data_IF_724403368921
#
_entry.id   IF_724403368921
#
_cell.length_a   1.000
_cell.length_b   1.000
_cell.length_c   1.000
_cell.angle_alpha   90.00
_cell.angle_beta   90.00
_cell.angle_gamma   90.00
#
_symmetry.space_group_name_H-M   'P 1'
#
loop_
_entity.id
_entity.type
_entity.pdbx_description
1 polymer ?
#
# COMPACT_ATOMS: atom_id res chain seq x y z
N UNK A 1 -5.99 -5.34 9.70
CA UNK A 1 -6.90 -4.76 8.43
C UNK A 1 -7.71 -3.47 8.78
N UNK A 2 -7.25 -2.62 7.85
CA UNK A 2 -8.24 -1.01 7.69
C UNK A 2 -9.34 -1.42 7.15
N UNK A 3 -10.69 -1.65 8.26
CA UNK A 3 -12.04 -1.25 8.21
C UNK A 3 -12.34 -0.25 8.36
N UNK A 4 -11.68 0.55 9.44
CA UNK A 4 -12.78 2.07 9.50
C UNK A 4 -12.31 3.38 8.50
N UNK A 5 -10.98 3.01 7.89
CA UNK A 5 -10.79 3.84 6.61
C UNK A 5 -11.19 3.27 5.21
N UNK A 6 -12.31 2.65 4.71
CA UNK A 6 -12.68 1.78 3.73
C UNK A 6 -13.35 2.87 2.87
N UNK A 7 -13.07 3.25 2.14
CA UNK A 7 -13.20 4.14 0.24
C UNK A 7 -13.96 3.25 -0.63
N UNK A 8 -15.02 3.32 -0.50
CA UNK A 8 -15.71 2.30 -1.86
C UNK A 8 -14.84 2.76 -3.30
N UNK A 9 -14.61 1.98 -4.18
CA UNK A 9 -14.04 2.51 -5.19
C UNK A 9 -14.53 3.06 -6.34
N UNK A 10 -16.01 4.18 -6.30
CA UNK A 10 -16.52 5.10 -6.96
C UNK A 10 -16.01 6.82 -6.00
N UNK A 11 -15.56 6.48 -4.88
CA UNK A 11 -15.34 7.73 -4.28
C UNK A 11 -13.69 7.68 -4.02
N UNK A 12 -13.22 6.91 -4.52
CA UNK A 12 -11.66 6.95 -5.39
C UNK A 12 -11.41 7.71 -6.09
N UNK A 13 -10.41 9.05 -6.30
CA UNK A 13 -10.63 9.75 -7.68
C UNK A 13 -9.82 9.44 -8.76
N UNK A 14 -10.48 8.90 -9.71
CA UNK A 14 -10.23 9.01 -10.91
C UNK A 14 -8.28 8.63 -11.55
N UNK A 15 -8.18 9.76 -11.51
CA UNK A 15 -6.41 9.75 -11.11
C UNK A 15 -5.54 8.63 -10.76
N UNK A 16 -5.95 8.80 -9.31
CA UNK A 16 -5.32 8.18 -8.51
C UNK A 16 -5.65 6.93 -8.61
N UNK A 17 -6.86 6.33 -9.27
CA UNK A 17 -7.11 4.51 -9.88
C UNK A 17 -5.90 4.37 -11.00
N UNK A 18 -6.15 5.34 -12.09
CA UNK A 18 -4.78 5.23 -12.86
C UNK A 18 -3.56 4.94 -12.97
N UNK A 19 -3.60 5.99 -11.93
CA UNK A 19 -1.35 6.17 -11.68
C UNK A 19 -1.46 4.82 -11.10
N UNK A 20 -2.04 4.13 -10.21
CA UNK A 20 -2.35 2.58 -9.84
C UNK A 20 -1.68 1.79 -10.71
N UNK A 21 -3.02 1.75 -11.73
CA UNK A 21 -3.19 0.85 -12.76
C UNK A 21 -1.28 0.89 -13.37
N UNK A 22 -1.31 2.06 -13.73
CA UNK A 22 -0.09 2.52 -14.69
C UNK A 22 1.00 1.59 -13.73
N UNK A 23 1.29 2.44 -12.74
CA UNK A 23 2.57 2.33 -11.98
C UNK A 23 2.45 0.58 -11.34
N UNK A 24 1.70 -0.09 -10.92
CA UNK A 24 1.62 -1.76 -10.80
C UNK A 24 1.15 -2.55 -11.71
N UNK A 25 0.20 -2.17 -12.35
CA UNK A 25 -0.25 -3.50 -13.45
C UNK A 25 -0.97 -2.93 -14.29
N UNK A 26 -0.23 -2.04 -15.40
CA UNK A 26 -0.63 -1.42 -17.08
C UNK A 26 -2.05 -2.56 -17.86
N UNK A 27 -1.72 -3.74 -17.25
CA UNK A 27 -2.76 -4.63 -17.98
C UNK A 27 -3.93 -5.43 -17.08
N UNK A 28 -3.52 -4.70 -15.89
CA UNK A 28 -4.89 -5.35 -14.89
C UNK A 28 -5.95 -5.73 -15.43
N UNK A 29 -6.98 -4.86 -16.22
CA UNK A 29 -8.31 -5.43 -16.94
C UNK A 29 -7.75 -6.52 -18.29
N UNK A 30 -6.63 -6.42 -19.21
CA UNK A 30 -6.56 -7.65 -19.84
C UNK A 30 -6.19 -9.01 -19.69
N UNK A 31 -5.71 -9.07 -18.03
CA UNK A 31 -5.34 -10.38 -17.94
C UNK A 31 -6.06 -11.12 -16.69
N UNK A 32 -5.59 -12.50 -16.50
CA UNK A 32 -6.89 -13.33 -15.58
C UNK A 32 -5.69 -13.63 -14.05
N UNK A 33 -5.87 -12.49 -13.03
CA UNK A 33 -5.14 -13.08 -11.96
C UNK A 33 -3.24 -12.49 -12.19
N UNK A 34 -2.74 -13.59 -13.22
CA UNK A 34 -1.39 -13.27 -13.69
C UNK A 34 -1.03 -12.45 -15.05
N UNK A 35 -0.39 -11.75 -14.96
CA UNK A 35 0.45 -11.47 -16.86
C UNK A 35 1.56 -12.13 -16.98
N UNK A 36 1.37 -12.71 -18.07
CA UNK A 36 2.59 -14.19 -18.48
C UNK A 36 3.05 -13.12 -19.43
N UNK A 37 2.70 -12.33 -20.29
CA UNK A 37 3.35 -11.28 -21.24
C UNK A 37 4.43 -10.59 -20.29
N UNK A 38 3.88 -10.06 -18.96
CA UNK A 38 4.31 -8.67 -18.85
C UNK A 38 5.69 -9.61 -17.83
N UNK A 39 5.18 -11.40 -17.18
CA UNK A 39 6.54 -12.04 -16.80
C UNK A 39 7.30 -12.60 -17.50
N UNK A 40 7.12 -12.82 -18.97
CA UNK A 40 7.92 -13.27 -20.26
C UNK A 40 9.06 -12.22 -20.17
N UNK A 41 8.54 -10.89 -20.64
CA UNK A 41 9.08 -9.61 -20.54
C UNK A 41 10.29 -9.39 -19.74
N UNK A 42 9.62 -9.43 -18.31
CA UNK A 42 10.54 -9.25 -17.24
C UNK A 42 11.27 -10.30 -17.17
N UNK A 43 11.61 -11.88 -17.48
CA UNK A 43 12.21 -12.87 -17.35
C UNK A 43 13.50 -12.22 -18.48
N UNK A 44 13.28 -11.80 -19.52
CA UNK A 44 14.27 -11.85 -20.63
C UNK A 44 15.11 -10.90 -20.11
N UNK A 45 14.50 -9.07 -20.04
CA UNK A 45 15.17 -8.22 -19.07
C UNK A 45 16.02 -8.39 -18.27
N UNK A 46 15.47 -9.50 -17.32
CA UNK A 46 16.76 -9.94 -15.85
C UNK A 46 17.19 -10.76 -16.67
N UNK A 47 17.43 -11.49 -17.58
CA UNK A 47 18.84 -12.57 -18.19
C UNK A 47 19.17 -11.78 -19.08
N UNK A 48 19.06 -10.76 -19.69
CA UNK A 48 19.99 -9.82 -20.23
C UNK A 48 20.87 -8.86 -19.91
N UNK A 49 20.33 -8.33 -18.25
CA UNK A 49 20.38 -7.66 -16.93
C UNK A 49 21.57 -8.05 -16.07
N UNK A 50 21.53 -9.45 -15.93
CA UNK A 50 22.42 -10.32 -14.89
C UNK A 50 21.74 -10.17 -13.93
N UNK A 51 21.17 -9.22 -13.62
CA UNK A 51 20.49 -8.90 -11.90
C UNK A 51 18.95 -8.71 -12.62
N UNK A 52 18.26 -8.85 -11.16
CA UNK A 52 16.49 -8.51 -10.56
C UNK A 52 16.22 -7.10 -10.58
N UNK A 53 16.11 -6.38 -12.20
CA UNK A 53 15.64 -5.28 -12.33
C UNK A 53 14.11 -4.87 -12.38
N UNK A 54 13.44 -5.98 -12.62
CA UNK A 54 11.89 -5.97 -12.41
C UNK A 54 10.66 -6.67 -11.97
N UNK A 55 10.02 -6.52 -10.73
CA UNK A 55 9.02 -7.80 -10.53
C UNK A 55 8.20 -7.43 -11.49
N UNK A 56 7.17 -8.94 -11.78
CA UNK A 56 6.01 -8.69 -13.09
C UNK A 56 5.03 -8.98 -11.88
N UNK A 57 4.89 -8.69 -10.48
CA UNK A 57 3.58 -8.99 -9.84
C UNK A 57 2.50 -8.35 -10.41
N UNK A 58 1.01 -8.98 -10.45
CA UNK A 58 0.09 -8.28 -10.91
C UNK A 58 -0.70 -7.78 -9.50
N UNK A 59 -1.61 -6.73 -9.39
CA UNK A 59 -2.25 -6.03 -8.59
C UNK A 59 -3.01 -7.07 -7.39
N UNK A 60 -3.71 -8.33 -8.81
CA UNK A 60 -4.11 -9.71 -8.02
C UNK A 60 -3.40 -10.31 -6.83
N UNK A 61 -2.47 -10.71 -7.25
CA UNK A 61 -1.37 -11.38 -6.89
C UNK A 61 -0.34 -10.38 -5.50
N UNK A 62 -0.67 -9.06 -5.83
CA UNK A 62 -0.35 -8.39 -4.46
C UNK A 62 -1.38 -8.47 -3.34
N UNK A 63 -2.77 -8.10 -3.72
CA UNK A 63 -3.79 -9.22 -3.20
C UNK A 63 -3.43 -10.00 -2.46
N UNK A 64 -3.15 -11.04 -2.75
CA UNK A 64 -3.33 -12.83 -2.27
C UNK A 64 -2.10 -12.28 -0.90
N UNK A 65 -1.14 -12.22 -1.52
CA UNK A 65 0.46 -11.49 -0.90
C UNK A 65 -0.06 -10.71 0.60
N UNK A 66 -1.34 -9.79 0.94
CA UNK A 66 -1.84 -9.21 1.93
C UNK A 66 -2.70 -10.06 2.44
N UNK A 67 -3.48 -10.56 2.20
CA UNK A 67 -4.34 -12.10 2.36
C UNK A 67 -3.43 -13.17 3.51
N UNK A 68 -2.79 -13.38 2.20
CA UNK A 68 -1.47 -14.28 3.05
C UNK A 68 -0.20 -14.32 2.83
N UNK A 69 -0.44 -13.54 4.02
CA UNK A 69 1.54 -13.24 3.90
C UNK A 69 2.75 -14.35 4.13
N UNK A 70 3.59 -14.55 3.09
CA UNK A 70 4.59 -16.04 3.10
C UNK A 70 5.98 -15.12 2.61
N UNK A 71 7.31 -15.87 3.11
CA UNK A 71 8.41 -16.06 2.78
C UNK A 71 8.69 -15.56 1.44
N UNK A 72 9.67 -14.53 0.68
CA UNK A 72 9.64 -14.63 -0.84
C UNK A 72 10.41 -15.32 -0.81
N UNK A 73 9.95 -16.78 -1.42
CA UNK A 73 10.53 -18.28 -2.79
C UNK A 73 9.75 -17.88 -3.81
N UNK A 74 10.52 -18.41 -4.86
CA UNK A 74 9.86 -18.83 -6.01
C UNK A 74 8.88 -19.56 -5.80
N UNK A 75 8.80 -20.45 -4.81
CA UNK A 75 7.30 -21.17 -4.42
C UNK A 75 6.07 -20.75 -4.33
N UNK A 76 6.53 -19.35 -3.30
CA UNK A 76 5.54 -18.84 -2.81
C UNK A 76 4.72 -18.42 -3.95
N UNK A 77 6.04 -17.31 -4.90
CA UNK A 77 5.40 -16.99 -5.88
C UNK A 77 4.42 -17.86 -6.49
N UNK A 78 4.85 -18.82 -7.16
CA UNK A 78 3.86 -19.93 -7.84
C UNK A 78 2.91 -19.75 -7.45
N UNK A 79 2.59 -20.19 -5.85
CA UNK A 79 1.43 -19.99 -4.79
C UNK A 79 0.64 -18.91 -5.34
N UNK A 80 1.15 -17.85 -4.94
CA UNK A 80 0.63 -16.60 -5.42
C UNK A 80 -0.06 -16.81 -6.41
N UNK A 81 0.41 -16.89 -7.42
CA UNK A 81 -0.32 -17.10 -8.91
C UNK A 81 -1.09 -17.83 -9.01
N UNK A 82 -1.36 -18.88 -8.51
CA UNK A 82 -2.65 -19.63 -8.36
C UNK A 82 -4.13 -19.47 -7.94
N UNK A 83 -3.59 -18.46 -6.69
CA UNK A 83 -4.86 -17.95 -6.15
C UNK A 83 -5.09 -16.69 -6.35
N UNK A 84 -4.40 -15.86 -7.20
CA UNK A 84 -4.64 -14.97 -7.82
C UNK A 84 -5.59 -15.37 -8.63
N UNK A 85 -5.74 -16.64 -9.41
CA UNK A 85 -6.13 -17.12 -10.71
C UNK A 85 -7.41 -17.31 -10.12
N UNK A 86 -7.64 -18.21 -9.00
CA UNK A 86 -8.70 -18.41 -8.37
C UNK A 86 -9.65 -17.12 -7.74
N UNK A 87 -8.97 -16.51 -7.10
CA UNK A 87 -9.30 -15.01 -6.52
C UNK A 87 -10.40 -14.00 -7.64
N UNK A 88 -9.86 -14.48 -8.96
CA UNK A 88 -10.44 -13.30 -10.22
C UNK A 88 -11.57 -14.28 -10.60
N UNK A 89 -11.60 -15.66 -10.25
CA UNK A 89 -13.18 -16.01 -10.17
C UNK A 89 -14.01 -16.28 -9.31
N UNK A 90 -13.82 -15.61 -8.40
CA UNK A 90 -14.80 -15.13 -7.27
C UNK A 90 -15.35 -14.09 -6.95
N UNK A 91 -13.98 -13.14 -7.26
CA UNK A 91 -14.50 -11.13 -7.24
C UNK A 91 -14.13 -10.58 -8.95
N UNK A 92 -14.80 -9.65 -8.93
CA UNK A 92 -14.44 -8.97 -9.89
C UNK A 92 -13.33 -8.22 -10.12
N UNK A 93 -12.36 -7.50 -11.12
CA UNK A 93 -11.81 -6.63 -11.32
C UNK A 93 -11.69 -5.58 -10.16
N UNK A 94 -13.17 -4.62 -9.74
CA UNK A 94 -13.00 -3.40 -9.36
C UNK A 94 -13.57 -3.56 -8.04
N UNK A 95 -13.92 -5.02 -7.42
CA UNK A 95 -13.97 -5.73 -5.83
C UNK A 95 -12.15 -5.78 -5.79
N UNK A 96 -11.35 -6.41 -6.81
CA UNK A 96 -10.13 -6.62 -6.56
C UNK A 96 -9.02 -5.36 -5.84
N UNK A 97 -9.84 -4.37 -7.27
CA UNK A 97 -8.83 -2.98 -6.94
C UNK A 97 -9.37 -2.42 -5.81
N UNK A 98 -10.67 -2.19 -5.22
CA UNK A 98 -11.18 -1.55 -4.25
C UNK A 98 -10.51 -2.22 -3.24
N UNK A 99 -10.05 -3.11 -2.65
CA UNK A 99 -9.53 -4.17 -1.60
C UNK A 99 -8.16 -3.23 -1.79
N UNK A 100 -7.65 -3.69 -2.99
CA UNK A 100 -6.21 -3.43 -2.84
C UNK A 100 -5.82 -1.73 -2.66
N UNK A 101 -6.72 -0.80 -3.19
CA UNK A 101 -6.59 0.41 -2.65
C UNK A 101 -6.40 0.98 -0.99
N UNK A 102 -7.54 -0.10 -0.64
CA UNK A 102 -8.05 0.48 0.45
C UNK A 102 -6.71 -0.97 1.92
N UNK A 103 -6.20 -1.63 1.06
CA UNK A 103 -5.05 -2.70 2.03
C UNK A 103 -3.31 -2.43 1.86
N UNK A 104 -3.54 -1.99 0.63
CA UNK A 104 -2.27 -1.82 0.09
C UNK A 104 -1.23 -1.08 1.21
N UNK A 105 -0.09 -1.53 1.44
CA UNK A 105 1.19 -1.18 2.59
C UNK A 105 1.38 -0.22 2.32
N UNK A 106 1.43 0.96 2.95
CA UNK A 106 2.30 2.02 3.07
C UNK A 106 3.48 1.84 4.32
N UNK A 107 4.28 3.02 4.53
CA UNK A 107 5.51 2.84 5.33
C UNK A 107 4.62 2.93 6.67
N UNK A 108 5.47 2.58 8.16
CA UNK A 108 4.68 3.40 9.77
C UNK A 108 3.70 2.66 9.65
N UNK A 109 3.52 1.27 9.44
CA UNK A 109 1.73 0.83 9.15
C UNK A 109 0.98 1.20 8.78
N UNK A 110 1.24 2.10 8.05
CA UNK A 110 -0.66 2.26 7.30
C UNK A 110 -0.60 1.28 5.89
N UNK A 111 -2.06 1.28 5.78
CA UNK A 111 -2.70 0.82 4.80
C UNK A 111 -3.63 1.50 4.03
N UNK A 112 -3.69 1.61 2.89
CA UNK A 112 -4.79 2.03 1.90
C UNK A 112 -4.64 3.48 1.78
N UNK A 113 -4.82 3.35 0.84
CA UNK A 113 -5.16 5.26 0.01
C UNK A 113 -5.56 6.22 0.81
N UNK A 114 -5.79 6.30 1.78
CA UNK A 114 -6.82 7.35 2.42
C UNK A 114 -5.83 7.67 3.80
N UNK A 115 -5.09 6.54 4.80
CA UNK A 115 -4.52 6.37 5.73
C UNK A 115 -3.04 7.20 4.68
N UNK A 116 -2.50 6.78 3.97
CA UNK A 116 -1.47 7.20 2.94
C UNK A 116 -1.50 8.89 2.71
N UNK A 117 -2.71 9.28 2.07
CA UNK A 117 -3.17 10.31 1.58
C UNK A 117 -2.80 11.07 3.05
N UNK A 118 -3.73 10.91 4.20
CA UNK A 118 -3.47 11.98 5.16
C UNK A 118 -2.54 12.12 6.36
N UNK A 119 -1.52 10.76 5.94
CA UNK A 119 0.06 10.61 6.48
C UNK A 119 0.97 11.43 6.06
N UNK A 120 0.74 11.44 4.90
CA UNK A 120 1.97 12.29 3.54
C UNK A 120 1.56 13.65 2.96
N UNK A 121 -0.07 13.85 3.09
CA UNK A 121 -0.22 15.16 2.49
C UNK A 121 -1.48 15.98 3.74
N UNK A 122 -1.94 15.48 4.50
CA UNK A 122 -2.87 15.78 5.63
C UNK A 122 -4.25 16.41 4.74
N UNK A 123 -4.31 14.99 4.09
CA UNK A 123 -5.51 15.53 3.08
C UNK A 123 -6.11 14.18 2.61
N UNK A 124 -7.66 14.41 1.97
CA UNK A 124 -8.23 13.34 1.51
C UNK A 124 -8.38 13.00 0.49
N UNK A 125 -8.21 11.70 -0.16
CA UNK A 125 -7.62 11.28 -1.39
C UNK A 125 -8.36 12.03 -2.53
N UNK A 126 -9.56 12.53 -2.20
CA UNK A 126 -10.31 13.46 -2.96
C UNK A 126 -9.68 15.04 -3.46
N UNK A 127 -8.87 15.36 -2.35
CA UNK A 127 -8.67 16.60 -2.34
C UNK A 127 -6.94 16.76 -3.10
N UNK A 128 -6.60 15.84 -3.53
CA UNK A 128 -5.23 15.99 -3.62
C UNK A 128 -5.04 16.00 -4.90
N UNK A 129 -3.74 17.03 -5.62
CA UNK A 129 -2.94 17.59 -6.30
C UNK A 129 -2.86 15.99 -7.16
N UNK A 130 -2.95 16.60 -8.84
CA UNK A 130 -1.73 15.91 -9.27
C UNK A 130 -0.36 15.21 -8.82
N UNK A 131 0.36 15.90 -8.56
CA UNK A 131 1.93 15.65 -8.34
C UNK A 131 1.70 14.95 -6.83
N UNK A 132 1.10 15.22 -5.84
CA UNK A 132 0.38 14.54 -4.68
C UNK A 132 -0.08 12.92 -4.86
N UNK A 133 -1.17 12.98 -5.98
CA UNK A 133 -1.55 11.96 -5.90
C UNK A 133 -1.15 10.65 -6.99
N UNK A 134 -0.19 11.50 -7.98
CA UNK A 134 1.25 10.40 -8.35
C UNK A 134 2.30 10.11 -7.31
N UNK A 135 2.68 11.35 -6.86
CA UNK A 135 3.23 10.37 -5.58
C UNK A 135 3.12 9.43 -4.67
N UNK A 136 1.55 9.43 -4.35
CA UNK A 136 1.23 8.19 -3.62
C UNK A 136 1.45 6.90 -4.59
N UNK A 137 1.63 7.06 -5.73
CA UNK A 137 1.04 5.56 -6.70
C UNK A 137 2.41 4.98 -6.64
N UNK A 138 3.95 6.20 -6.78
CA UNK A 138 5.16 5.54 -6.66
C UNK A 138 5.51 5.08 -5.03
N UNK A 139 5.03 5.64 -4.44
CA UNK A 139 5.46 5.07 -2.55
C UNK A 139 5.40 4.07 -2.45
N UNK A 140 3.97 3.45 -3.22
CA UNK A 140 3.92 1.82 -2.56
C UNK A 140 5.37 0.91 -3.32
N UNK A 141 5.38 1.34 -3.99
CA UNK A 141 6.96 0.62 -4.76
C UNK A 141 7.92 1.04 -3.55
N UNK A 142 8.16 1.99 -2.59
CA UNK A 142 9.16 2.22 -1.94
C UNK A 142 8.95 2.14 -0.63
N UNK A 143 7.90 1.40 0.71
CA UNK A 143 7.64 1.67 1.51
C UNK A 143 9.05 1.65 2.92
N UNK A 144 9.83 1.01 2.33
CA UNK A 144 11.38 1.29 3.29
C UNK A 144 12.38 2.18 3.21
N UNK A 145 11.68 3.22 1.82
CA UNK A 145 12.80 4.48 1.82
C UNK A 145 12.18 5.77 2.44
N UNK A 146 10.87 6.16 3.20
CA UNK A 146 10.51 7.06 3.14
C UNK A 146 10.82 6.90 4.90
N UNK A 147 11.76 6.04 5.48
CA UNK A 147 12.07 6.18 6.47
C UNK A 147 13.64 6.90 6.56
N UNK A 148 14.45 6.91 5.90
CA UNK A 148 15.46 7.61 5.53
C UNK A 148 15.21 8.55 4.62
N UNK A 149 16.22 9.97 4.63
CA UNK A 149 15.74 10.91 3.49
C UNK A 149 15.65 9.99 2.42
N UNK A 150 14.32 9.91 1.68
CA UNK A 150 14.36 9.35 0.49
C UNK A 150 14.37 10.39 -0.28
N UNK A 151 15.96 10.13 -1.09
CA UNK A 151 16.36 11.30 -2.10
C UNK A 151 15.43 11.93 -3.22
N UNK A 152 14.75 12.63 -2.76
CA UNK A 152 13.55 13.17 -3.73
C UNK A 152 13.88 13.28 -5.55
N UNK A 153 15.82 13.02 -5.72
CA UNK A 153 16.00 12.45 -6.82
C UNK A 153 15.47 11.11 -7.41
N UNK A 154 15.76 10.10 -6.12
CA UNK A 154 15.15 8.50 -6.11
C UNK A 154 13.69 8.47 -6.84
N UNK A 155 12.97 9.00 -6.56
CA UNK A 155 11.58 9.50 -6.74
C UNK A 155 11.33 10.05 -7.58
N UNK A 156 11.87 10.82 -8.46
CA UNK A 156 11.57 12.03 -9.29
C UNK A 156 11.50 11.41 -10.92
N UNK A 157 12.39 10.35 -11.22
CA UNK A 157 12.01 9.37 -12.46
C UNK A 157 11.62 8.59 -12.71
N UNK A 158 10.90 8.09 -11.52
CA UNK A 158 9.42 7.13 -11.40
C UNK A 158 8.10 8.27 -11.59
N UNK A 159 8.15 9.37 -10.95
CA UNK A 159 7.07 10.31 -10.97
C UNK A 159 6.93 10.62 -12.87
N UNK A 160 7.86 11.06 -13.34
CA UNK A 160 8.09 11.93 -14.41
C UNK A 160 7.39 11.05 -15.55
N UNK A 161 8.38 9.56 -15.67
CA UNK A 161 7.43 7.99 -15.84
C UNK A 161 6.32 7.76 -16.05
N UNK A 162 5.86 7.79 -14.87
CA UNK A 162 3.98 7.92 -14.50
C UNK A 162 3.45 8.71 -14.96
N UNK A 163 3.82 10.20 -15.02
CA UNK A 163 3.20 11.24 -15.72
C UNK A 163 3.23 11.16 -17.16
N UNK A 164 4.37 10.84 -17.85
CA UNK A 164 4.18 11.02 -19.17
C UNK A 164 3.69 10.01 -19.36
N UNK A 165 3.23 8.85 -19.28
CA UNK A 165 2.50 7.13 -19.24
C UNK A 165 1.20 8.01 -19.38
N UNK A 166 0.38 8.91 -18.54
CA UNK A 166 -1.27 8.93 -17.73
C UNK A 166 -1.32 10.19 -19.11
N UNK A 167 0.01 11.28 -19.03
CA UNK A 167 -0.40 12.11 -20.38
C UNK A 167 -0.66 11.57 -21.87
N UNK A 168 0.29 10.54 -21.97
CA UNK A 168 -0.22 10.11 -23.74
C UNK A 168 -1.06 9.24 -23.54
N UNK A 169 -1.67 8.56 -21.98
CA UNK A 169 -3.14 8.20 -22.37
C UNK A 169 -4.13 8.96 -22.27
N UNK A 170 -4.32 10.20 -22.51
CA UNK A 170 -4.98 11.26 -22.07
C UNK A 170 -5.59 11.64 -20.55
N UNK A 171 -4.96 10.74 -19.78
CA UNK A 171 -5.84 10.24 -18.25
C UNK A 171 -5.23 12.06 -17.10
N UNK A 172 -3.97 12.24 -17.92
CA UNK A 172 -3.27 13.30 -16.98
C UNK A 172 -3.56 14.84 -17.93
N UNK A 173 -3.87 15.66 -17.89
CA UNK A 173 -4.06 17.09 -18.33
C UNK A 173 -2.99 18.29 -17.91
N UNK A 174 -1.70 17.91 -18.42
CA UNK A 174 -0.27 18.46 -18.72
C UNK A 174 0.17 18.39 -19.53
N UNK A 175 0.87 19.72 -19.79
CA UNK A 175 1.60 19.62 -21.51
C UNK A 175 3.05 18.75 -21.51
N UNK A 176 3.43 18.73 -20.32
CA UNK A 176 4.66 17.64 -20.72
C UNK A 176 4.98 16.99 -19.00
N UNK A 177 5.94 15.80 -18.74
CA UNK A 177 5.97 15.55 -17.16
C UNK A 177 6.74 16.10 -16.64
N UNK A 178 7.67 17.08 -16.97
CA UNK A 178 8.29 18.10 -16.30
C UNK A 178 7.14 18.89 -15.92
N UNK A 179 6.75 19.28 -16.01
CA UNK A 179 4.96 19.77 -14.98
C UNK A 179 4.98 19.07 -13.54
N UNK A 180 4.66 18.30 -13.45
CA UNK A 180 4.74 17.27 -12.22
C UNK A 180 5.78 17.29 -11.90
N UNK A 181 6.52 18.09 -10.66
CA UNK A 181 6.85 17.90 -9.53
C UNK A 181 6.62 17.16 -8.87
N UNK A 182 8.28 16.34 -7.88
CA UNK A 182 7.70 15.77 -6.66
C UNK A 182 7.03 16.32 -5.50
N UNK A 183 5.69 16.00 -4.82
CA UNK A 183 4.93 16.55 -3.68
C UNK A 183 5.96 16.77 -2.63
N UNK A 184 6.18 17.45 -2.09
CA UNK A 184 6.98 17.93 -0.60
C UNK A 184 6.36 16.57 0.17
N UNK A 185 7.14 15.87 0.48
CA UNK A 185 6.73 14.69 1.42
C UNK A 185 7.14 15.28 2.91
N UNK A 186 6.43 15.63 4.25
CA UNK A 186 6.63 15.85 5.40
C UNK A 186 8.43 15.23 5.82
N UNK A 187 9.19 16.09 6.45
CA UNK A 187 10.28 15.74 6.61
C UNK A 187 9.81 14.81 8.00
N UNK A 188 9.19 15.19 8.68
CA UNK A 188 8.80 14.44 10.08
C UNK A 188 7.50 14.24 10.31
N UNK A 189 7.38 12.76 11.06
CA UNK A 189 6.28 12.25 10.86
C UNK A 189 5.46 12.95 11.59
N UNK A 190 3.79 13.05 10.88
CA UNK A 190 3.13 13.83 12.34
C UNK A 190 2.35 12.61 12.92
N UNK A 191 3.08 13.06 14.11
CA UNK A 191 2.65 12.61 15.73
C UNK A 191 1.34 12.72 15.54
N UNK A 192 0.81 11.35 15.97
CA UNK A 192 -0.55 11.08 16.54
C UNK A 192 -0.60 12.39 17.46
N UNK A 193 -2.07 13.30 17.79
CA UNK A 193 -1.99 14.28 19.20
C UNK A 193 -1.29 13.50 20.47
N UNK A 194 -0.83 14.28 21.65
CA UNK A 194 -0.42 13.33 22.54
C UNK A 194 -1.53 12.97 23.24
N UNK A 195 -2.74 13.70 23.37
CA UNK A 195 -4.05 13.06 23.64
C UNK A 195 -4.73 11.84 23.93
N UNK A 196 -3.87 10.58 22.59
CA UNK A 196 -4.37 9.60 22.09
C UNK A 196 -3.68 8.70 23.02
N UNK A 197 -2.56 8.95 23.75
CA UNK A 197 -2.10 8.37 24.85
C UNK A 197 -2.75 8.25 25.95
N UNK A 198 -3.63 9.32 26.48
CA UNK A 198 -4.33 9.55 27.33
C UNK A 198 -5.30 8.39 27.47
N UNK A 199 -6.38 8.66 26.64
CA UNK A 199 -7.42 7.63 25.63
C UNK A 199 -7.22 6.29 25.70
N UNK A 200 -6.51 6.01 25.13
CA UNK A 200 -5.50 4.40 25.08
C UNK A 200 -5.06 3.77 26.56
N UNK A 201 -4.45 4.62 27.31
CA UNK A 201 -4.76 4.39 28.69
C UNK A 201 -5.82 4.08 29.33
N UNK A 202 -6.61 5.22 29.30
CA UNK A 202 -8.60 5.13 29.86
C UNK A 202 -8.59 3.80 29.44
N UNK A 203 -8.84 3.09 28.26
CA UNK A 203 -9.88 2.47 27.31
C UNK A 203 -8.79 1.25 27.70
N UNK A 204 -8.01 0.81 27.71
CA UNK A 204 -6.75 -0.27 28.29
C UNK A 204 -7.64 -0.37 29.79
N UNK A 205 -7.53 0.23 30.71
CA UNK A 205 -7.76 0.26 32.60
C UNK A 205 -9.41 0.18 32.34
N UNK A 206 -10.50 0.50 31.17
CA UNK A 206 -11.59 0.20 31.11
C UNK A 206 -12.34 -1.11 30.99
N UNK A 207 -11.67 -1.69 29.97
CA UNK A 207 -11.61 -3.06 29.27
C UNK A 207 -11.07 -4.08 30.28
N UNK A 208 -9.58 -3.65 30.81
CA UNK A 208 -8.80 -4.68 31.20
C UNK A 208 -9.49 -4.73 32.80
N UNK A 209 -10.17 -3.79 33.27
CA UNK A 209 -10.45 -4.07 34.85
C UNK A 209 -12.14 -4.38 35.26
N UNK A 210 -12.69 -4.44 33.97
CA UNK A 210 -13.70 -5.17 33.57
C UNK A 210 -13.90 -6.59 33.56
N UNK A 211 -12.69 -7.33 33.27
CA UNK A 211 -12.60 -8.74 32.85
C UNK A 211 -12.03 -9.33 33.84
N UNK A 212 -11.51 -9.23 34.87
CA UNK A 212 -10.94 -9.93 36.14
C UNK A 212 -12.01 -11.48 36.87
N UNK A 213 -11.72 -12.21 36.31
CA UNK A 213 -12.44 -12.79 37.12
C UNK A 213 -12.06 -13.46 38.76
N UNK A 214 -12.51 -13.27 39.46
CA UNK A 214 -12.58 -13.42 41.00
C UNK A 214 -11.37 -13.95 41.16
N UNK A 215 -10.26 -13.13 41.41
CA UNK A 215 -8.55 -14.13 41.61
C UNK A 215 -9.16 -15.13 43.29
N UNK A 216 -8.46 -16.75 42.33
CA UNK A 216 -8.06 -17.45 43.59
C UNK A 216 -7.06 -17.30 44.03
N UNK A 217 -7.33 -16.76 45.35
CA UNK A 217 -5.96 -17.10 45.73
C UNK A 217 -5.25 -18.62 45.55
N UNK A 218 -3.61 -18.48 45.01
CA UNK A 218 -3.06 -19.45 45.12
C UNK A 218 -1.36 -19.25 44.27
N UNK A 219 -0.13 -18.75 44.86
CA UNK A 219 0.59 -19.09 44.38
C UNK A 219 1.22 -19.10 42.92
N UNK A 220 2.38 -18.45 42.56
CA UNK A 220 3.22 -18.80 41.33
C UNK A 220 2.99 -17.25 40.65
N UNK A 221 4.48 -16.98 40.68
CA UNK A 221 5.20 -15.56 39.97
C UNK A 221 4.88 -15.89 38.79
N UNK A 222 4.13 -15.66 37.78
CA UNK A 222 4.28 -15.27 36.75
C UNK A 222 4.41 -14.03 35.71
N UNK A 223 5.47 -14.11 35.16
CA UNK A 223 5.61 -12.86 33.64
C UNK A 223 4.39 -12.24 33.69
N UNK A 224 4.43 -10.83 33.63
CA UNK A 224 3.13 -10.10 32.90
C UNK A 224 3.53 -10.55 31.83
N UNK A 225 2.11 -10.34 30.93
CA UNK A 225 1.68 -10.73 29.93
C UNK A 225 2.27 -9.45 29.14
N UNK A 226 3.51 -9.65 28.33
CA UNK A 226 3.93 -8.49 27.12
C UNK A 226 2.24 -8.10 26.15
N UNK A 227 1.66 -7.37 26.54
CA UNK A 227 0.55 -6.78 25.56
C UNK A 227 1.69 -5.82 24.04
N UNK A 228 1.75 -6.54 23.10
CA UNK A 228 2.02 -6.22 22.10
C UNK A 228 1.51 -4.99 21.43
N UNK A 229 1.16 -3.92 21.90
CA UNK A 229 0.53 -2.48 21.11
C UNK A 229 0.62 -2.48 19.89
N UNK A 230 0.49 -2.12 18.86
CA UNK A 230 1.32 -1.97 17.12
C UNK A 230 0.80 -0.39 16.85
N UNK A 231 1.59 0.39 17.79
CA UNK A 231 1.82 1.75 18.45
C UNK A 231 3.14 2.03 18.22
N UNK A 232 3.96 1.32 17.82
CA UNK A 232 5.92 1.52 17.81
C UNK A 232 5.38 1.95 16.40
#
# INVERSE_FOLDING_TARGET
WNVHDWLPLHEIPTLLQDAFIASEDRRFYQHHGVDWLARGHALLQNLKAWRGVRGASTITEQVVRILHPRPRTLWSRWLEGIEAARLERQFSKAEIFEFYLNQVPYGRQRRGVLQAARLYFDRDPATLNPAETLTLAILVRAPGRLGKQADAHDLAQPLQRLAGYLIAGGKLAAKSPAEITLAALPSTPLRLPVHADHFIRQLVRHEFAGNQPAAREGAGQSDPARILTTLD
#
